data_IF_366664218215
#
_entry.id   IF_366664218215
#
_cell.length_a   1.000
_cell.length_b   1.000
_cell.length_c   1.000
_cell.angle_alpha   90.00
_cell.angle_beta   90.00
_cell.angle_gamma   90.00
#
_symmetry.space_group_name_H-M   'P 1'
#
loop_
_entity.id
_entity.type
_entity.pdbx_description
1 polymer ?
#
# COMPACT_ATOMS: atom_id res chain seq x y z
N UNK A 1 15.01 -2.34 0.28
CA UNK A 1 13.83 -1.52 0.08
C UNK A 1 13.27 -1.11 0.91
N UNK A 2 12.76 -1.74 1.96
CA UNK A 2 11.96 -1.38 3.09
C UNK A 2 12.40 -0.29 4.04
N UNK A 3 14.04 -0.02 4.09
CA UNK A 3 14.56 1.34 4.39
C UNK A 3 14.72 2.16 3.82
N UNK A 4 14.42 2.20 2.64
CA UNK A 4 14.31 3.34 1.49
C UNK A 4 13.06 3.73 1.44
N UNK A 5 12.38 3.25 1.94
CA UNK A 5 10.50 3.77 2.12
C UNK A 5 10.46 4.65 3.37
N UNK A 6 10.71 3.49 4.59
CA UNK A 6 10.53 3.65 5.76
C UNK A 6 10.97 5.19 6.37
N UNK A 7 12.14 5.03 5.92
CA UNK A 7 13.33 6.82 6.85
C UNK A 7 12.89 7.70 5.87
N UNK A 8 12.18 8.17 4.98
CA UNK A 8 11.83 9.45 4.48
C UNK A 8 9.98 9.45 5.42
N UNK A 9 9.26 8.56 5.52
CA UNK A 9 8.17 8.26 5.70
C UNK A 9 7.70 8.84 7.41
N UNK A 10 8.88 8.27 8.28
CA UNK A 10 9.48 9.00 9.59
C UNK A 10 9.81 10.02 9.87
N UNK A 11 10.70 10.84 8.48
CA UNK A 11 11.28 12.42 8.88
C UNK A 11 9.69 13.08 8.51
N UNK A 12 8.76 12.44 7.03
CA UNK A 12 7.71 13.45 6.88
C UNK A 12 6.89 13.38 8.51
N UNK A 13 6.44 12.64 9.30
CA UNK A 13 5.79 12.27 10.31
C UNK A 13 6.24 13.05 11.57
N UNK A 14 7.26 13.84 12.12
CA UNK A 14 8.15 14.04 12.56
C UNK A 14 8.30 15.40 12.47
N UNK A 15 8.12 16.13 11.37
CA UNK A 15 8.38 17.48 10.53
C UNK A 15 7.14 18.24 11.09
N UNK A 16 6.25 17.82 11.44
CA UNK A 16 4.81 18.36 11.49
C UNK A 16 4.92 19.07 12.99
N UNK A 17 5.82 19.41 13.79
CA UNK A 17 5.31 19.44 15.07
C UNK A 17 6.11 20.64 15.58
N UNK A 18 7.08 21.74 14.35
CA UNK A 18 8.36 22.72 15.11
C UNK A 18 8.16 24.00 14.55
N UNK A 19 7.07 24.28 14.46
CA UNK A 19 6.43 25.56 14.22
C UNK A 19 6.21 26.41 15.26
N UNK A 20 6.41 27.28 15.86
CA UNK A 20 5.92 28.03 17.02
C UNK A 20 5.21 29.64 16.81
N UNK A 21 3.94 29.37 16.12
CA UNK A 21 3.54 30.87 15.70
C UNK A 21 2.12 30.67 15.46
N UNK A 22 1.77 30.02 15.34
CA UNK A 22 -0.05 30.21 14.89
C UNK A 22 -0.65 29.34 15.95
N UNK A 23 -1.67 30.37 16.57
CA UNK A 23 -2.69 29.14 16.90
C UNK A 23 -3.91 28.54 16.19
N UNK A 24 -3.37 27.64 16.27
CA UNK A 24 -3.72 26.48 15.03
C UNK A 24 -4.80 25.26 16.02
N UNK A 25 -5.99 25.46 15.21
CA UNK A 25 -7.02 24.73 15.83
C UNK A 25 -7.00 23.21 15.39
N UNK A 26 -6.43 22.49 16.69
CA UNK A 26 -5.78 21.13 16.51
C UNK A 26 -6.47 20.44 15.72
N UNK A 27 -7.57 20.55 16.56
CA UNK A 27 -8.97 19.44 15.81
C UNK A 27 -9.07 19.29 14.82
N UNK A 28 -8.55 20.16 13.87
CA UNK A 28 -9.29 20.33 12.25
C UNK A 28 -8.05 19.56 11.36
N UNK A 29 -6.71 19.98 12.27
CA UNK A 29 -5.70 19.49 11.73
C UNK A 29 -5.52 17.72 11.94
N UNK A 30 -6.20 17.26 13.29
CA UNK A 30 -5.91 16.01 13.08
C UNK A 30 -6.59 15.40 12.40
N UNK A 31 -7.91 16.01 12.27
CA UNK A 31 -8.73 15.08 11.18
C UNK A 31 -8.26 15.29 10.06
N UNK A 32 -8.01 16.54 9.55
CA UNK A 32 -7.04 16.53 8.09
C UNK A 32 -6.37 15.01 7.74
N UNK A 33 -4.88 15.64 9.12
CA UNK A 33 -4.29 14.51 9.04
C UNK A 33 -4.57 13.12 8.60
N UNK A 34 -5.73 12.77 9.69
CA UNK A 34 -6.26 11.59 9.90
C UNK A 34 -6.71 11.14 8.18
N UNK A 35 -7.69 11.95 7.75
CA UNK A 35 -8.27 11.65 6.52
C UNK A 35 -7.59 11.26 5.67
N UNK A 36 -6.09 12.17 5.35
CA UNK A 36 -4.94 11.64 4.68
C UNK A 36 -4.48 10.79 4.44
N UNK A 37 -4.12 10.31 5.57
CA UNK A 37 -3.46 8.85 5.89
C UNK A 37 -4.33 7.81 5.38
N UNK A 38 -5.83 7.98 6.21
CA UNK A 38 -6.86 7.08 5.45
C UNK A 38 -6.61 6.64 3.90
N UNK A 39 -6.90 7.66 3.34
CA UNK A 39 -7.08 7.32 1.72
C UNK A 39 -5.52 7.05 1.59
N UNK A 40 -4.71 7.22 1.75
CA UNK A 40 -2.90 6.24 1.44
C UNK A 40 -3.14 4.92 2.21
N UNK A 41 -3.77 4.87 3.31
CA UNK A 41 -3.90 3.33 3.65
C UNK A 41 -4.87 2.54 2.74
N UNK A 42 -5.89 2.92 2.31
CA UNK A 42 -6.61 2.28 1.22
C UNK A 42 -6.74 2.59 0.26
N UNK A 43 -5.87 3.40 -0.51
CA UNK A 43 -5.30 3.06 -1.89
C UNK A 43 -4.23 1.63 -2.02
N UNK A 44 -3.35 1.98 -1.29
CA UNK A 44 -2.09 0.74 -0.79
C UNK A 44 -2.59 -0.39 -1.00
N UNK A 45 -4.43 -0.48 0.22
CA UNK A 45 -4.75 -1.61 0.64
C UNK A 45 -5.07 -2.52 -0.82
N UNK A 46 -6.60 -1.21 -1.50
CA UNK A 46 -7.21 -1.98 -2.93
C UNK A 46 -6.23 -2.19 -3.83
N UNK A 47 -4.32 -1.93 -4.15
CA UNK A 47 -3.98 -2.24 -5.11
C UNK A 47 -3.49 -3.56 -4.49
N UNK A 48 -2.51 -3.68 -2.81
CA UNK A 48 -2.45 -4.68 -2.72
C UNK A 48 -3.49 -6.34 -2.81
N UNK A 49 -4.55 -5.73 -2.00
CA UNK A 49 -5.55 -7.20 -2.11
C UNK A 49 -6.14 -7.18 -3.81
N UNK A 50 -6.00 -6.08 -5.16
CA UNK A 50 -6.01 -6.46 -6.13
C UNK A 50 -5.39 -7.09 -6.74
N UNK A 51 -4.24 -6.80 -6.12
CA UNK A 51 -3.01 -7.47 -7.37
C UNK A 51 -2.99 -9.26 -6.54
N UNK A 52 -3.16 -9.42 -4.85
CA UNK A 52 -3.61 -10.91 -4.73
C UNK A 52 -4.39 -11.79 -5.61
N UNK A 53 -5.82 -10.64 -5.27
CA UNK A 53 -6.71 -11.32 -6.07
C UNK A 53 -6.59 -11.96 -7.56
N UNK A 54 -5.85 -10.52 -8.41
CA UNK A 54 -5.58 -11.04 -9.74
C UNK A 54 -4.41 -12.14 -9.99
N UNK A 55 -4.10 -12.26 -9.11
CA UNK A 55 -2.98 -13.03 -9.48
C UNK A 55 -3.56 -14.66 -8.50
N UNK A 56 -4.56 -15.03 -7.80
CA UNK A 56 -5.08 -16.08 -7.52
C UNK A 56 -6.32 -16.21 -8.87
N UNK A 57 -6.41 -15.58 -9.05
CA UNK A 57 -7.85 -15.54 -10.58
C UNK A 57 -6.67 -16.11 -11.73
N UNK A 58 -5.98 -15.31 -12.17
CA UNK A 58 -5.07 -15.82 -13.49
C UNK A 58 -4.31 -16.97 -13.74
N UNK A 59 -3.73 -17.34 -12.25
CA UNK A 59 -2.92 -18.65 -12.47
C UNK A 59 -3.64 -19.70 -11.86
N UNK A 60 -5.30 -19.52 -11.85
CA UNK A 60 -5.87 -20.76 -11.03
C UNK A 60 -5.55 -21.52 -11.74
N UNK A 61 -5.69 -23.47 -11.59
CA UNK A 61 -5.22 -24.23 -12.95
C UNK A 61 -6.60 -24.54 -13.45
N UNK A 62 -7.93 -24.07 -13.05
CA UNK A 62 -8.88 -23.98 -13.90
C UNK A 62 -9.16 -22.77 -14.96
N UNK A 63 -8.22 -21.89 -15.21
CA UNK A 63 -7.86 -20.77 -15.82
C UNK A 63 -7.68 -21.15 -17.25
N UNK A 64 -8.47 -20.77 -18.52
CA UNK A 64 -8.36 -21.27 -19.71
C UNK A 64 -6.90 -20.61 -20.40
N UNK A 65 -6.28 -19.78 -19.57
CA UNK A 65 -4.87 -19.36 -20.07
C UNK A 65 -4.22 -19.60 -18.72
N UNK A 66 -4.29 -20.45 -18.52
CA UNK A 66 -3.34 -20.99 -17.41
C UNK A 66 -2.33 -21.65 -18.34
N UNK A 67 -1.07 -21.55 -18.96
CA UNK A 67 -0.19 -21.70 -19.39
C UNK A 67 0.88 -22.80 -18.52
N UNK A 68 0.72 -24.22 -18.76
CA UNK A 68 2.02 -24.77 -17.74
C UNK A 68 3.03 -24.14 -18.05
N UNK A 69 3.66 -24.06 -16.69
CA UNK A 69 5.11 -23.54 -16.73
C UNK A 69 5.99 -24.87 -16.99
N UNK A 70 7.43 -24.86 -17.40
CA UNK A 70 8.13 -26.12 -17.77
C UNK A 70 8.58 -26.45 -16.81
N UNK A 71 8.77 -26.09 -15.83
CA UNK A 71 8.97 -27.18 -14.09
C UNK A 71 7.71 -28.02 -13.55
N UNK A 72 6.60 -27.58 -14.00
CA UNK A 72 5.54 -28.48 -13.87
C UNK A 72 5.56 -29.48 -14.14
N UNK A 73 6.12 -30.58 -15.15
CA UNK A 73 6.56 -31.28 -15.08
C UNK A 73 5.22 -32.43 -15.62
N UNK A 74 4.89 -32.46 -16.10
CA UNK A 74 3.49 -32.95 -17.32
C UNK A 74 4.48 -33.45 -18.48
N UNK A 75 5.47 -33.85 -18.69
CA UNK A 75 5.97 -34.57 -19.64
C UNK A 75 6.00 -36.08 -19.25
N UNK A 76 4.81 -36.55 -18.90
CA UNK A 76 4.19 -38.33 -18.74
C UNK A 76 3.27 -38.80 -20.10
#
# INVERSE_FOLDING_TARGET
MAVLVVVPAVEHAFAAGDEPGEYLDRRVIIWNLFFRMMTIAFVVGAVVSGTIIWQVWRFRESHPKAKPTPYEGTDW
#
